data_IF_418950940454
#
_entry.id   IF_418950940454
#
_cell.length_a   1.000
_cell.length_b   1.000
_cell.length_c   1.000
_cell.angle_alpha   90.00
_cell.angle_beta   90.00
_cell.angle_gamma   90.00
#
_symmetry.space_group_name_H-M   'P 1'
#
loop_
_entity.id
_entity.type
_entity.pdbx_description
1 polymer ?
#
# COMPACT_ATOMS: atom_id res chain seq x y z
N UNK A 1 -17.36 33.76 5.14
CA UNK A 1 -15.57 34.14 4.73
C UNK A 1 -15.37 32.36 5.39
N UNK A 2 -14.21 31.97 4.54
CA UNK A 2 -13.57 30.76 5.52
C UNK A 2 -12.70 31.22 6.76
N UNK A 3 -12.91 30.38 8.08
CA UNK A 3 -12.13 30.50 9.05
C UNK A 3 -10.88 30.72 8.82
N UNK A 4 -9.81 31.48 9.44
CA UNK A 4 -8.47 32.02 8.84
C UNK A 4 -7.88 30.83 9.92
N UNK A 5 -6.90 30.46 10.05
CA UNK A 5 -5.71 29.61 10.70
C UNK A 5 -4.02 30.11 10.70
N UNK A 6 -3.59 30.43 11.40
CA UNK A 6 -2.25 30.94 11.37
C UNK A 6 -1.60 30.01 12.48
N UNK A 7 -0.13 30.04 11.54
CA UNK A 7 0.49 28.74 12.15
C UNK A 7 1.67 29.48 12.83
N UNK A 8 2.00 28.76 14.03
CA UNK A 8 3.50 29.54 14.75
C UNK A 8 4.81 29.58 14.10
N UNK A 9 5.43 30.93 14.47
CA UNK A 9 6.68 30.95 13.75
C UNK A 9 7.71 29.69 14.13
N UNK A 10 7.91 29.75 13.01
CA UNK A 10 9.22 28.73 13.21
C UNK A 10 8.55 27.07 13.16
N UNK A 11 7.30 26.82 13.29
CA UNK A 11 6.69 25.58 12.82
C UNK A 11 5.78 25.39 11.61
N UNK A 12 6.15 26.62 10.80
CA UNK A 12 5.00 26.87 9.12
C UNK A 12 6.15 26.12 8.26
N UNK A 13 7.25 26.28 8.34
CA UNK A 13 8.75 25.60 7.65
C UNK A 13 7.93 24.32 6.16
N UNK A 14 7.40 23.32 6.88
CA UNK A 14 6.94 22.17 6.80
C UNK A 14 6.12 22.45 5.66
N UNK A 15 4.73 22.94 6.21
CA UNK A 15 3.61 23.27 5.52
C UNK A 15 4.12 24.55 4.32
N UNK A 16 5.07 25.48 4.12
CA UNK A 16 5.11 26.51 2.93
C UNK A 16 6.12 25.42 1.99
N UNK A 17 6.78 24.43 1.96
CA UNK A 17 7.18 23.17 1.55
C UNK A 17 6.89 22.30 0.90
N UNK A 18 5.01 22.74 0.87
CA UNK A 18 4.09 21.85 0.67
C UNK A 18 3.66 20.36 0.93
N UNK A 19 4.15 20.32 2.63
CA UNK A 19 3.37 18.91 3.66
C UNK A 19 2.47 19.54 3.46
N UNK A 20 1.28 18.40 2.89
CA UNK A 20 0.03 18.93 3.06
C UNK A 20 -0.77 18.65 4.25
N UNK A 21 -0.25 17.91 5.56
CA UNK A 21 -0.57 18.14 7.02
C UNK A 21 -0.47 19.19 7.79
N UNK A 22 -1.30 19.70 8.51
CA UNK A 22 -1.14 21.32 9.63
C UNK A 22 -1.63 20.38 10.64
N UNK A 23 -0.80 19.76 11.69
CA UNK A 23 -0.76 19.68 12.81
C UNK A 23 -1.53 20.60 14.44
N UNK A 24 -1.83 19.74 15.26
CA UNK A 24 -2.55 20.42 16.56
C UNK A 24 -1.32 21.95 16.77
N UNK A 25 0.01 21.41 17.18
CA UNK A 25 0.91 21.77 17.74
C UNK A 25 1.34 22.88 16.57
N UNK A 26 0.79 22.91 15.39
CA UNK A 26 1.88 24.01 14.44
C UNK A 26 0.60 24.57 14.67
N UNK A 27 -0.59 24.96 14.89
CA UNK A 27 -1.49 26.16 15.10
C UNK A 27 -1.25 27.25 16.14
N UNK A 28 -1.36 28.72 15.86
CA UNK A 28 -0.90 29.58 16.71
C UNK A 28 -2.43 29.94 17.32
N UNK A 29 -3.71 30.37 16.11
CA UNK A 29 -4.73 31.12 16.70
C UNK A 29 -5.86 30.87 15.38
N UNK A 30 -6.83 30.73 15.47
CA UNK A 30 -7.69 31.05 14.29
C UNK A 30 -8.89 31.84 14.43
N UNK A 31 -9.11 32.64 13.51
CA UNK A 31 -10.43 34.00 12.82
C UNK A 31 -11.78 33.41 12.72
N UNK A 32 -12.58 33.73 12.84
CA UNK A 32 -14.31 32.81 12.54
C UNK A 32 -14.10 31.76 12.76
N UNK A 33 -15.83 31.54 13.13
CA UNK A 33 -16.30 29.98 13.45
C UNK A 33 -16.00 29.08 12.20
N UNK A 34 -16.31 27.69 12.72
CA UNK A 34 -15.91 26.78 12.07
C UNK A 34 -16.25 25.00 12.61
N UNK A 35 -17.23 24.05 11.79
CA UNK A 35 -17.34 23.19 12.17
C UNK A 35 -16.02 22.21 11.67
N UNK A 36 -16.30 20.78 12.09
CA UNK A 36 -15.28 19.95 11.70
C UNK A 36 -16.28 19.32 10.30
N UNK A 37 -15.39 19.36 9.27
CA UNK A 37 -15.48 18.93 7.93
C UNK A 37 -15.19 20.59 7.17
N UNK A 38 -15.85 21.72 7.72
CA UNK A 38 -15.31 22.96 6.77
C UNK A 38 -14.00 23.16 6.17
N UNK A 39 -14.14 23.86 5.48
CA UNK A 39 -12.83 24.18 4.53
C UNK A 39 -12.47 25.71 4.88
N UNK A 40 -11.36 25.57 5.62
CA UNK A 40 -10.27 27.00 6.14
C UNK A 40 -9.65 26.97 5.62
N UNK A 41 -8.58 28.12 5.63
CA UNK A 41 -7.76 28.81 5.27
C UNK A 41 -6.59 28.63 6.15
N UNK A 42 -5.07 28.57 5.40
CA UNK A 42 -4.02 28.38 6.24
C UNK A 42 -3.15 29.32 5.80
N UNK A 43 -2.70 30.19 7.07
CA UNK A 43 -1.58 31.24 6.68
C UNK A 43 -0.29 30.93 7.99
N UNK A 44 0.70 31.57 7.23
CA UNK A 44 1.52 31.45 8.56
C UNK A 44 1.50 32.70 9.23
N UNK A 45 3.05 32.67 10.38
CA UNK A 45 2.69 33.97 11.28
C UNK A 45 3.15 35.35 10.81
N UNK A 46 3.44 35.15 9.56
CA UNK A 46 2.94 36.73 8.70
C UNK A 46 1.99 37.22 8.14
N UNK A 47 0.95 36.40 7.61
CA UNK A 47 -0.02 36.45 7.23
C UNK A 47 -0.21 36.10 5.51
N UNK A 48 0.94 35.21 5.07
CA UNK A 48 0.74 34.96 4.21
C UNK A 48 -0.05 33.39 3.99
N UNK A 49 -0.48 33.34 2.75
CA UNK A 49 -1.58 32.34 2.43
C UNK A 49 -0.48 31.06 2.63
N UNK A 50 -1.10 29.75 2.17
CA UNK A 50 -0.11 28.84 2.47
C UNK A 50 -1.26 27.66 1.48
N UNK A 51 -2.19 27.68 1.94
CA UNK A 51 -3.38 26.70 1.41
C UNK A 51 -4.96 26.29 1.87
N UNK A 52 -5.69 26.12 1.47
CA UNK A 52 -7.30 25.45 1.65
C UNK A 52 -7.54 24.30 2.03
N UNK A 53 -7.98 23.68 2.93
CA UNK A 53 -8.34 22.16 3.18
C UNK A 53 -9.31 21.91 4.19
N UNK A 54 -9.59 20.96 4.29
CA UNK A 54 -10.52 20.59 5.41
C UNK A 54 -10.09 20.56 6.96
N UNK A 55 -10.62 21.12 7.86
CA UNK A 55 -10.45 21.13 9.51
C UNK A 55 -11.07 19.54 10.31
N UNK A 56 -10.84 18.91 11.29
CA UNK A 56 -10.98 18.52 12.43
C UNK A 56 -10.21 18.06 13.27
N UNK A 57 -10.67 18.64 14.12
CA UNK A 57 -9.99 18.99 15.84
C UNK A 57 -10.27 18.04 16.30
N UNK A 58 -10.52 16.80 16.28
CA UNK A 58 -10.57 15.61 17.15
C UNK A 58 -9.28 14.52 16.95
N UNK A 59 -8.42 15.29 15.32
CA UNK A 59 -7.64 14.59 14.64
C UNK A 59 -6.12 15.51 15.03
N UNK A 60 -5.06 14.84 15.39
CA UNK A 60 -3.87 15.45 15.36
C UNK A 60 -3.55 16.28 14.29
N UNK A 61 -3.45 15.41 12.79
CA UNK A 61 -3.37 16.14 11.96
C UNK A 61 -5.23 17.28 11.97
N UNK A 62 -5.15 18.63 12.09
CA UNK A 62 -5.62 19.52 12.53
C UNK A 62 -6.55 19.57 11.16
N UNK A 63 -5.91 19.65 10.08
CA UNK A 63 -5.65 20.77 8.64
C UNK A 63 -4.73 19.94 7.63
N UNK A 64 -6.07 19.62 6.83
CA UNK A 64 -5.61 18.86 5.78
C UNK A 64 -5.39 19.59 4.31
N UNK A 65 -4.73 19.91 3.94
CA UNK A 65 -4.36 21.02 2.46
C UNK A 65 -4.79 20.52 1.51
N UNK A 66 -5.61 20.72 0.29
CA UNK A 66 -5.99 20.18 -0.46
C UNK A 66 -5.99 21.12 -1.79
N UNK A 67 -5.70 22.46 -1.31
CA UNK A 67 -5.38 23.58 -2.19
C UNK A 67 -4.24 24.94 -1.94
N UNK A 68 -3.05 25.02 -2.69
CA UNK A 68 -2.19 26.29 -2.89
C UNK A 68 -2.96 27.45 -3.89
N UNK A 69 -4.35 27.30 -4.27
CA UNK A 69 -4.40 28.58 -4.91
C UNK A 69 -5.64 28.94 -4.10
N UNK A 70 -5.68 30.24 -3.90
CA UNK A 70 -6.45 31.18 -3.20
C UNK A 70 -8.47 31.23 -3.68
N UNK A 71 -7.89 30.86 -4.85
CA UNK A 71 -9.34 31.61 -5.76
C UNK A 71 -9.63 29.82 -6.40
N UNK A 72 -8.95 29.10 -6.16
CA UNK A 72 -9.35 27.31 -6.40
C UNK A 72 -11.13 26.57 -5.29
N UNK A 73 -12.10 26.83 -5.49
CA UNK A 73 -13.07 26.36 -5.12
C UNK A 73 -12.82 24.88 -4.92
N UNK A 74 -13.40 24.14 -3.24
CA UNK A 74 -13.27 22.86 -3.36
C UNK A 74 -14.68 22.27 -3.86
N UNK A 75 -14.71 22.30 -5.38
CA UNK A 75 -16.22 21.68 -5.91
C UNK A 75 -16.24 20.51 -7.02
N UNK A 76 -17.16 20.09 -7.37
CA UNK A 76 -17.13 19.24 -8.63
C UNK A 76 -15.78 19.15 -9.30
N UNK A 77 -15.77 20.95 -9.94
CA UNK A 77 -14.76 20.87 -10.95
C UNK A 77 -13.28 20.71 -10.32
N UNK A 78 -12.43 21.04 -9.07
CA UNK A 78 -11.59 20.72 -8.19
C UNK A 78 -11.23 19.00 -8.57
N UNK A 79 -12.61 18.50 -8.15
CA UNK A 79 -12.22 16.78 -8.00
C UNK A 79 -12.20 15.81 -9.69
N UNK A 80 -12.85 16.73 -10.14
CA UNK A 80 -12.58 16.34 -11.72
C UNK A 80 -11.48 16.39 -12.26
N UNK A 81 -10.80 17.57 -11.91
CA UNK A 81 -9.32 18.07 -12.75
C UNK A 81 -8.36 17.21 -11.54
N UNK A 82 -8.44 17.13 -10.67
CA UNK A 82 -7.68 16.30 -9.64
C UNK A 82 -7.78 14.76 -9.81
N UNK A 83 -8.68 13.99 -10.47
CA UNK A 83 -8.56 12.82 -10.79
C UNK A 83 -8.60 12.69 -12.31
N UNK A 84 -8.41 13.75 -12.81
CA UNK A 84 -7.94 13.87 -14.17
C UNK A 84 -6.45 13.58 -14.52
N UNK A 85 -5.75 14.37 -13.11
CA UNK A 85 -4.50 14.37 -13.54
C UNK A 85 -4.03 13.41 -12.75
N UNK A 86 -4.58 12.41 -11.84
CA UNK A 86 -4.12 11.30 -11.38
C UNK A 86 -4.24 10.40 -12.22
N UNK A 87 -5.06 10.07 -13.36
CA UNK A 87 -5.43 9.06 -14.36
C UNK A 87 -4.35 9.32 -15.33
N UNK A 88 -4.21 10.22 -15.94
CA UNK A 88 -3.18 10.91 -16.70
C UNK A 88 -1.62 10.16 -16.51
N UNK A 89 -1.80 10.72 -14.99
CA UNK A 89 -0.12 9.88 -14.55
C UNK A 89 -0.18 8.47 -14.77
N UNK A 90 -1.20 7.53 -13.86
CA UNK A 90 -1.54 6.17 -14.15
C UNK A 90 -1.11 5.52 -15.63
N UNK A 91 -2.11 6.48 -16.65
CA UNK A 91 -1.61 5.67 -18.29
C UNK A 91 -0.37 5.93 -18.47
N UNK A 92 0.30 6.44 -17.84
CA UNK A 92 1.65 6.84 -18.28
C UNK A 92 2.67 5.96 -17.84
N UNK A 93 2.61 5.90 -16.41
CA UNK A 93 3.42 4.65 -15.39
C UNK A 93 3.20 3.39 -15.24
N UNK A 94 2.00 3.08 -15.62
CA UNK A 94 1.58 1.87 -15.26
C UNK A 94 0.46 1.19 -16.20
N UNK A 95 0.16 -0.05 -16.33
CA UNK A 95 -1.12 -0.58 -16.68
C UNK A 95 -2.49 -0.37 -15.64
N UNK A 96 -3.27 0.37 -16.57
CA UNK A 96 -4.50 0.51 -15.66
C UNK A 96 -5.66 -0.05 -15.80
N UNK A 97 -5.73 -1.51 -16.29
CA UNK A 97 -6.51 -2.43 -15.95
C UNK A 97 -7.08 -2.53 -14.52
N UNK A 98 -6.05 -2.63 -13.81
CA UNK A 98 -6.22 -2.27 -12.31
C UNK A 98 -5.20 -1.98 -11.84
N UNK A 99 -5.45 -0.81 -11.12
CA UNK A 99 -4.28 0.05 -10.24
C UNK A 99 -4.96 0.89 -8.98
N UNK A 100 -3.69 1.20 -8.31
CA UNK A 100 -4.57 2.61 -6.78
C UNK A 100 -4.22 3.51 -8.23
N UNK A 101 -5.84 4.28 -8.49
CA UNK A 101 -6.01 5.08 -8.88
C UNK A 101 -5.60 6.95 -8.61
N UNK A 102 -6.16 6.72 -7.32
CA UNK A 102 -5.61 7.98 -5.82
C UNK A 102 -5.52 7.36 -4.95
N UNK A 103 -4.71 7.88 -4.73
CA UNK A 103 -3.14 7.71 -3.22
C UNK A 103 -2.94 8.76 -2.56
N UNK A 104 -4.45 9.16 -1.88
CA UNK A 104 -4.66 9.82 -0.53
C UNK A 104 -3.83 11.60 -0.93
N UNK A 105 -3.29 11.81 -0.59
CA UNK A 105 -1.96 12.89 0.20
C UNK A 105 -1.21 13.11 -1.59
N UNK A 106 -0.74 11.87 -1.91
CA UNK A 106 -0.07 12.39 -2.84
C UNK A 106 -0.66 12.10 -4.55
N UNK A 107 -1.88 12.16 -4.04
CA UNK A 107 -2.79 12.81 -5.58
C UNK A 107 -3.59 13.86 -4.96
N UNK A 108 -2.84 14.49 -4.01
CA UNK A 108 -3.55 16.03 -3.60
C UNK A 108 -4.70 15.95 -3.12
N UNK A 109 -5.55 14.53 -2.54
CA UNK A 109 -6.91 14.32 -2.67
C UNK A 109 -6.89 13.30 -1.06
N UNK A 110 -5.65 14.47 0.19
CA UNK A 110 -5.84 13.92 1.33
C UNK A 110 -7.06 13.35 1.79
N UNK A 111 -6.63 11.72 2.41
CA UNK A 111 -7.45 10.85 3.31
C UNK A 111 -8.74 9.93 2.20
N UNK A 112 -8.79 10.33 1.13
CA UNK A 112 -9.23 9.39 -0.06
C UNK A 112 -8.06 8.09 -0.94
N UNK A 113 -8.66 7.11 -0.76
CA UNK A 113 -7.96 6.44 -1.53
C UNK A 113 -8.57 5.57 -2.71
N UNK A 114 -8.41 5.48 -4.20
CA UNK A 114 -9.53 4.72 -4.67
C UNK A 114 -8.81 3.52 -5.67
N UNK A 115 -9.18 2.47 -5.52
CA UNK A 115 -8.53 1.20 -6.35
C UNK A 115 -9.51 0.87 -7.47
N UNK A 116 -9.20 0.63 -8.72
CA UNK A 116 -9.01 0.48 -10.24
C UNK A 116 -9.25 -1.68 -10.31
N UNK A 117 -10.34 -1.75 -9.97
CA UNK A 117 -10.48 -3.63 -10.41
C UNK A 117 -11.27 -3.75 -12.12
N UNK A 118 -10.52 -3.79 -13.14
CA UNK A 118 -11.20 -3.71 -14.44
C UNK A 118 -11.70 -2.53 -14.68
N UNK A 119 -13.50 -3.02 -14.79
CA UNK A 119 -14.35 -1.70 -14.88
C UNK A 119 -15.18 -1.46 -13.14
N UNK A 120 -14.56 -1.74 -12.31
CA UNK A 120 -15.14 -1.94 -10.92
C UNK A 120 -13.96 -0.89 -9.83
N UNK A 121 -14.79 -0.35 -9.29
CA UNK A 121 -14.08 1.00 -8.19
C UNK A 121 -14.18 0.42 -6.46
N UNK A 122 -12.92 0.08 -6.22
CA UNK A 122 -13.09 0.01 -4.18
C UNK A 122 -12.72 1.60 -4.02
N UNK A 123 -13.79 2.70 -2.91
CA UNK A 123 -13.24 3.27 -2.69
C UNK A 123 -12.62 3.42 -1.05
N UNK A 124 -12.04 3.89 -0.43
CA UNK A 124 -11.63 3.89 0.97
C UNK A 124 -11.50 5.74 1.72
N UNK A 125 -12.32 5.81 2.50
CA UNK A 125 -12.09 7.44 2.84
C UNK A 125 -11.75 7.25 4.37
N UNK A 126 -10.56 7.90 4.89
CA UNK A 126 -10.36 7.68 6.24
C UNK A 126 -10.54 8.84 6.68
N UNK A 127 -10.92 10.15 6.47
CA UNK A 127 -11.38 11.53 7.19
C UNK A 127 -12.48 12.14 6.84
N UNK A 128 -12.93 12.71 8.44
CA UNK A 128 -14.22 13.81 8.03
C UNK A 128 -13.74 14.52 6.83
N UNK A 129 -13.31 15.16 6.24
CA UNK A 129 -13.70 16.65 5.60
C UNK A 129 -14.04 15.53 3.92
N UNK A 130 -13.23 14.44 3.69
CA UNK A 130 -13.29 14.10 2.24
C UNK A 130 -14.12 13.09 2.23
N UNK A 131 -15.27 12.67 3.87
CA UNK A 131 -16.18 11.57 3.70
C UNK A 131 -17.06 12.31 3.07
N UNK A 132 -17.66 14.08 3.17
CA UNK A 132 -18.59 15.12 3.12
C UNK A 132 -18.47 14.47 1.42
N UNK A 133 -17.74 14.53 0.37
CA UNK A 133 -17.40 14.45 -0.99
C UNK A 133 -17.54 13.09 -1.65
N UNK A 134 -18.21 11.60 -0.72
CA UNK A 134 -18.59 10.83 -0.59
C UNK A 134 -19.07 10.47 -2.27
N UNK A 135 -20.50 11.18 -2.56
CA UNK A 135 -21.69 10.67 -3.22
C UNK A 135 -20.80 11.73 -5.08
N UNK A 136 -20.01 13.11 -4.25
CA UNK A 136 -19.69 13.55 -5.47
C UNK A 136 -18.30 12.24 -6.20
N UNK A 137 -17.64 12.26 -5.59
CA UNK A 137 -16.70 11.22 -5.90
C UNK A 137 -17.08 10.30 -6.72
N UNK A 138 -18.63 9.24 -6.13
CA UNK A 138 -18.67 8.29 -6.62
C UNK A 138 -19.57 8.36 -8.13
N UNK A 139 -19.79 10.23 -8.08
CA UNK A 139 -20.65 10.47 -9.05
C UNK A 139 -19.51 10.63 -10.33
N UNK A 140 -18.64 11.10 -9.77
CA UNK A 140 -17.43 11.78 -11.00
C UNK A 140 -16.66 9.90 -11.37
N UNK A 141 -16.79 8.99 -10.42
CA UNK A 141 -16.35 7.47 -11.10
C UNK A 141 -17.47 6.90 -12.17
N UNK A 142 -18.74 7.57 -11.79
CA UNK A 142 -19.28 6.84 -13.13
C UNK A 142 -19.33 7.86 -13.98
N UNK A 143 -19.97 9.05 -14.23
CA UNK A 143 -19.81 9.90 -15.27
C UNK A 143 -18.53 10.00 -16.21
N UNK A 144 -17.55 9.78 -15.48
CA UNK A 144 -16.10 10.61 -16.34
C UNK A 144 -15.15 9.19 -16.87
N UNK A 145 -15.55 8.01 -15.89
CA UNK A 145 -14.58 6.81 -15.91
C UNK A 145 -15.24 5.57 -15.96
N UNK A 146 -16.94 5.54 -16.18
CA UNK A 146 -17.71 4.83 -16.82
C UNK A 146 -17.76 3.54 -15.71
N UNK A 147 -17.76 3.96 -14.07
CA UNK A 147 -17.11 2.67 -13.22
C UNK A 147 -19.11 2.15 -12.85
N UNK A 148 -18.42 0.70 -13.59
CA UNK A 148 -20.33 -0.33 -13.32
C UNK A 148 -20.26 -0.68 -11.96
N UNK A 149 -19.51 -0.47 -11.15
CA UNK A 149 -19.91 -0.32 -9.73
C UNK A 149 -18.70 0.06 -8.95
N UNK A 150 -19.25 0.63 -7.52
CA UNK A 150 -18.28 1.19 -6.98
C UNK A 150 -19.03 1.10 -5.31
N UNK A 151 -17.56 0.09 -4.69
CA UNK A 151 -17.75 -0.51 -3.84
C UNK A 151 -16.82 0.02 -2.26
N UNK A 152 -17.63 0.60 -0.91
CA UNK A 152 -17.07 1.21 0.21
C UNK A 152 -16.12 0.03 0.79
N UNK A 153 -15.23 0.30 1.19
CA UNK A 153 -14.24 -0.47 2.22
C UNK A 153 -13.59 0.47 2.77
N UNK A 154 -14.39 1.28 3.71
CA UNK A 154 -14.06 2.13 4.67
C UNK A 154 -14.24 1.84 5.94
N UNK A 155 -13.83 0.60 5.82
CA UNK A 155 -14.23 -0.72 7.21
C UNK A 155 -12.57 -0.56 8.41
N UNK A 156 -12.04 0.45 8.44
CA UNK A 156 -10.29 1.44 8.69
C UNK A 156 -10.88 1.68 10.15
N UNK A 157 -9.84 1.34 10.78
CA UNK A 157 -9.80 1.93 12.45
C UNK A 157 -9.61 3.49 12.28
N UNK A 158 -8.82 3.93 11.67
CA UNK A 158 -7.99 5.28 11.42
C UNK A 158 -9.98 6.39 11.21
N UNK A 159 -10.88 5.68 10.74
CA UNK A 159 -11.86 6.33 10.99
C UNK A 159 -12.41 7.03 12.28
N UNK A 160 -12.61 6.30 13.27
CA UNK A 160 -12.58 6.68 14.60
C UNK A 160 -12.09 7.50 15.11
N UNK A 161 -11.00 7.85 14.85
CA UNK A 161 -9.75 8.58 14.98
C UNK A 161 -10.53 10.35 14.83
N UNK A 162 -11.11 10.04 13.36
CA UNK A 162 -11.44 11.28 12.69
C UNK A 162 -12.96 11.63 13.17
N UNK A 163 -14.15 10.55 14.09
CA UNK A 163 -14.95 10.62 14.70
C UNK A 163 -15.95 10.26 13.76
N UNK A 164 -15.25 9.31 13.09
CA UNK A 164 -16.52 8.58 11.58
C UNK A 164 -16.21 7.46 11.96
N UNK A 165 -18.26 6.41 12.05
CA UNK A 165 -18.02 5.15 12.05
C UNK A 165 -17.41 4.42 11.32
N UNK A 166 -17.34 3.41 11.14
CA UNK A 166 -16.13 2.58 9.65
C UNK A 166 -17.74 1.79 9.19
N UNK A 167 -17.36 2.06 7.86
CA UNK A 167 -18.56 1.34 6.83
C UNK A 167 -17.97 0.85 5.69
N UNK A 168 -18.76 -0.30 5.08
CA UNK A 168 -18.51 -0.83 3.81
C UNK A 168 -19.45 -1.47 3.29
N UNK A 169 -20.04 -1.11 2.12
CA UNK A 169 -20.76 -1.69 1.51
C UNK A 169 -21.08 -1.41 -0.17
N UNK A 170 -22.11 -1.40 -0.79
CA UNK A 170 -22.92 -0.99 -2.33
C UNK A 170 -22.46 1.16 -2.58
N UNK A 171 -21.58 1.47 -3.26
CA UNK A 171 -22.31 2.78 -3.31
C UNK A 171 -23.05 2.82 -4.55
N UNK A 172 -23.21 1.78 -5.56
CA UNK A 172 -23.98 2.28 -6.61
C UNK A 172 -24.81 0.53 -6.74
N UNK A 173 -25.64 0.55 -7.54
CA UNK A 173 -26.37 -1.11 -7.98
C UNK A 173 -25.34 -2.16 -7.43
N UNK A 174 -26.02 -3.27 -6.40
CA UNK A 174 -25.35 -3.98 -5.80
C UNK A 174 -24.31 -4.83 -7.22
N UNK A 175 -23.54 -5.51 -7.17
CA UNK A 175 -22.94 -6.30 -8.13
C UNK A 175 -22.10 -7.46 -7.63
N UNK A 176 -21.44 -8.10 -8.21
CA UNK A 176 -20.52 -10.02 -7.94
C UNK A 176 -19.22 -8.76 -7.29
N UNK A 177 -18.55 -8.86 -6.24
CA UNK A 177 -17.55 -8.67 -5.54
C UNK A 177 -16.72 -9.42 -6.04
N UNK A 178 -17.15 -10.63 -6.38
CA UNK A 178 -15.44 -11.25 -7.16
C UNK A 178 -14.82 -10.55 -8.42
N UNK A 179 -14.55 -9.70 -8.64
CA UNK A 179 -13.43 -9.37 -9.85
C UNK A 179 -12.52 -10.51 -10.68
N UNK A 180 -12.66 -10.57 -11.49
CA UNK A 180 -11.61 -11.05 -11.96
C UNK A 180 -10.88 -10.37 -12.43
N UNK A 181 -9.46 -10.05 -12.22
CA UNK A 181 -8.20 -8.64 -12.68
C UNK A 181 -6.93 -10.31 -13.67
N UNK A 182 -6.48 -9.06 -14.52
CA UNK A 182 -5.10 -9.51 -14.96
C UNK A 182 -3.97 -8.80 -14.81
N UNK A 183 -3.12 -9.34 -13.82
CA UNK A 183 -2.01 -8.73 -13.54
C UNK A 183 -0.41 -9.26 -14.01
N UNK A 184 0.31 -8.91 -14.52
CA UNK A 184 1.60 -9.26 -15.21
C UNK A 184 1.07 -10.94 -15.70
N UNK A 185 0.18 -10.74 -16.75
CA UNK A 185 -0.32 -12.00 -17.36
C UNK A 185 -0.92 -13.15 -16.69
N UNK A 186 -1.24 -13.17 -15.35
CA UNK A 186 -1.54 -13.68 -14.24
C UNK A 186 -2.65 -13.35 -13.62
N UNK A 187 -3.83 -14.49 -14.36
CA UNK A 187 -5.55 -14.32 -14.22
C UNK A 187 -5.24 -14.36 -12.05
N UNK A 188 -6.52 -13.31 -11.34
CA UNK A 188 -6.86 -13.90 -10.60
C UNK A 188 -8.58 -13.10 -10.20
N UNK A 189 -8.85 -13.88 -9.02
CA UNK A 189 -10.04 -13.48 -8.49
C UNK A 189 -10.14 -12.80 -7.59
N UNK A 190 -10.33 -11.50 -7.28
CA UNK A 190 -10.31 -10.07 -5.99
C UNK A 190 -11.56 -9.81 -5.33
N UNK A 191 -11.52 -10.49 -4.04
CA UNK A 191 -13.21 -10.55 -3.30
C UNK A 191 -12.65 -8.70 -2.74
N UNK A 192 -13.83 -7.73 -3.42
CA UNK A 192 -13.58 -6.39 -2.87
C UNK A 192 -14.22 -6.38 -1.53
N UNK A 193 -14.85 -7.37 -1.31
CA UNK A 193 -15.56 -6.97 -0.01
C UNK A 193 -15.72 -7.78 1.57
N UNK A 194 -14.72 -8.72 1.55
CA UNK A 194 -14.46 -9.62 2.53
C UNK A 194 -12.79 -9.69 2.34
N UNK A 195 -11.83 -9.03 0.99
CA UNK A 195 -10.50 -9.35 1.03
C UNK A 195 -9.94 -8.34 1.60
N UNK A 196 -8.64 -8.71 2.02
CA UNK A 196 -7.57 -7.94 2.36
C UNK A 196 -7.17 -6.67 1.97
N UNK A 197 -7.00 -5.39 3.24
CA UNK A 197 -7.07 -3.94 2.84
C UNK A 197 -8.27 -3.66 1.66
N UNK A 198 -8.52 -3.19 0.28
CA UNK A 198 -9.36 -2.95 -1.25
C UNK A 198 -9.13 -4.34 -1.50
N UNK A 199 -9.32 -5.39 -1.26
CA UNK A 199 -9.49 -6.72 -2.14
C UNK A 199 -7.89 -7.46 -2.56
N UNK A 200 -6.90 -6.27 -3.15
CA UNK A 200 -5.59 -6.75 -3.35
C UNK A 200 -4.38 -6.12 -3.50
N UNK A 201 -3.11 -6.56 -3.07
CA UNK A 201 -1.95 -5.59 -3.04
C UNK A 201 -1.34 -5.14 -4.67
N UNK A 202 -2.08 -4.18 -4.86
CA UNK A 202 -1.82 -3.33 -5.99
C UNK A 202 -0.28 -3.20 -6.00
N UNK A 203 0.29 -2.69 -4.57
CA UNK A 203 1.28 -1.99 -4.47
C UNK A 203 2.76 -3.13 -4.70
N UNK A 204 2.48 -4.22 -4.82
CA UNK A 204 3.51 -5.51 -5.28
C UNK A 204 3.58 -5.70 -6.58
N UNK A 205 2.82 -4.70 -7.27
CA UNK A 205 2.70 -4.95 -9.27
C UNK A 205 3.93 -5.46 -9.70
N UNK A 206 4.54 -4.42 -9.17
CA UNK A 206 5.92 -4.05 -10.35
C UNK A 206 7.37 -4.82 -9.73
N UNK A 207 6.91 -5.36 -8.19
CA UNK A 207 8.32 -6.12 -7.25
C UNK A 207 7.56 -7.76 -8.18
N UNK A 208 6.47 -8.21 -8.13
CA UNK A 208 5.96 -9.46 -8.31
C UNK A 208 6.54 -9.39 -10.18
N UNK A 209 6.44 -8.77 -10.93
CA UNK A 209 6.78 -8.62 -12.26
C UNK A 209 8.31 -8.86 -12.23
N UNK A 210 8.76 -8.39 -11.32
CA UNK A 210 10.54 -7.98 -11.16
C UNK A 210 11.31 -9.69 -11.33
N UNK A 211 10.67 -10.59 -10.25
CA UNK A 211 10.80 -11.48 -9.98
C UNK A 211 10.41 -13.20 -11.16
N UNK A 212 9.98 -12.05 -12.65
CA UNK A 212 9.83 -13.05 -13.45
C UNK A 212 11.32 -13.69 -14.31
N UNK A 213 12.10 -13.04 -14.35
CA UNK A 213 13.43 -13.13 -14.87
C UNK A 213 14.36 -13.60 -13.95
N UNK A 214 13.78 -14.21 -12.47
CA UNK A 214 14.86 -14.98 -11.60
C UNK A 214 14.09 -16.83 -11.54
N UNK A 215 13.10 -16.47 -11.44
CA UNK A 215 12.07 -17.56 -11.30
C UNK A 215 12.15 -18.46 -12.05
N UNK A 216 12.60 -18.52 -13.34
CA UNK A 216 12.87 -19.23 -14.53
C UNK A 216 13.47 -20.30 -14.42
N UNK A 217 13.02 -21.93 -14.59
CA UNK A 217 13.62 -22.93 -14.02
C UNK A 217 14.15 -23.31 -12.59
N UNK A 218 13.92 -22.35 -11.98
CA UNK A 218 13.72 -22.55 -10.39
C UNK A 218 12.83 -23.29 -9.75
N UNK A 219 13.39 -23.88 -8.28
CA UNK A 219 12.73 -24.29 -7.34
C UNK A 219 12.55 -23.42 -6.60
N UNK A 220 10.93 -23.06 -6.04
CA UNK A 220 11.03 -21.09 -5.31
C UNK A 220 9.75 -21.23 -4.57
N UNK A 221 10.32 -20.99 -3.09
CA UNK A 221 9.54 -20.84 -1.89
C UNK A 221 9.04 -19.15 -2.05
N UNK A 222 7.94 -19.00 -1.44
CA UNK A 222 7.53 -17.77 -1.64
C UNK A 222 6.27 -17.84 0.16
N UNK A 223 7.00 -17.07 0.71
CA UNK A 223 6.60 -17.25 2.33
C UNK A 223 5.62 -15.94 2.65
N UNK A 224 4.48 -16.32 3.07
CA UNK A 224 3.31 -15.37 3.30
C UNK A 224 2.58 -14.82 1.91
N UNK A 225 2.65 -15.95 1.36
CA UNK A 225 2.07 -15.84 0.18
C UNK A 225 0.29 -15.32 -0.47
N UNK A 226 -0.05 -15.25 0.76
CA UNK A 226 -1.68 -14.55 1.24
C UNK A 226 -2.48 -15.43 -0.02
N UNK A 227 -2.76 -14.87 -1.54
CA UNK A 227 -3.58 -15.30 -2.17
C UNK A 227 -2.78 -16.04 -3.59
N UNK A 228 -1.55 -16.07 -3.14
CA UNK A 228 -0.39 -16.71 -3.97
C UNK A 228 0.28 -15.59 -4.71
N UNK A 229 0.13 -14.43 -4.68
CA UNK A 229 0.86 -13.43 -6.14
C UNK A 229 1.85 -14.04 -6.33
N UNK A 230 2.66 -13.72 -5.49
CA UNK A 230 4.16 -14.09 -6.08
C UNK A 230 4.70 -15.74 -5.93
N UNK A 231 3.60 -16.50 -5.87
CA UNK A 231 3.79 -17.50 -6.06
C UNK A 231 3.75 -18.43 -7.64
N UNK A 232 2.16 -17.58 -8.27
CA UNK A 232 1.65 -17.52 -9.35
C UNK A 232 2.39 -16.40 -10.57
N UNK A 233 3.13 -15.63 -9.84
CA UNK A 233 3.79 -15.15 -11.27
C UNK A 233 4.98 -15.72 -11.40
N UNK A 234 5.84 -16.04 -10.13
CA UNK A 234 7.04 -17.39 -10.44
C UNK A 234 6.42 -18.66 -11.34
N UNK A 235 5.33 -19.28 -11.08
CA UNK A 235 4.84 -19.87 -12.00
C UNK A 235 4.70 -19.59 -13.71
N UNK A 236 3.91 -18.50 -13.84
CA UNK A 236 3.99 -17.96 -15.53
C UNK A 236 5.20 -17.66 -15.98
N UNK A 237 6.12 -17.28 -14.97
CA UNK A 237 7.80 -16.69 -15.44
C UNK A 237 8.27 -18.43 -15.52
N UNK A 238 7.60 -19.53 -15.52
CA UNK A 238 8.23 -20.83 -15.92
C UNK A 238 9.14 -21.54 -14.84
N UNK A 239 8.82 -21.35 -13.73
CA UNK A 239 9.41 -21.83 -12.43
C UNK A 239 9.26 -23.33 -12.62
N UNK A 240 10.25 -23.86 -12.15
CA UNK A 240 10.47 -25.72 -11.99
C UNK A 240 8.94 -26.13 -11.16
N UNK A 241 9.58 -25.24 -9.95
CA UNK A 241 8.28 -25.95 -8.98
C UNK A 241 8.30 -24.52 -7.99
N UNK A 242 6.83 -24.52 -7.60
CA UNK A 242 6.55 -23.30 -6.85
C UNK A 242 6.15 -23.80 -5.61
N UNK A 243 6.09 -23.79 -4.55
CA UNK A 243 5.53 -23.45 -3.28
C UNK A 243 5.82 -22.31 -2.15
N UNK A 244 4.28 -22.47 -2.04
CA UNK A 244 3.97 -21.13 -1.53
C UNK A 244 2.94 -20.96 0.20
N UNK A 245 3.66 -20.65 1.11
CA UNK A 245 2.70 -21.00 2.21
C UNK A 245 2.21 -19.32 3.35
N UNK A 246 1.68 -19.80 3.84
CA UNK A 246 0.63 -18.92 4.62
C UNK A 246 -0.21 -19.12 5.92
N UNK A 247 -0.09 -18.78 6.74
CA UNK A 247 -1.14 -19.15 7.62
C UNK A 247 -2.86 -19.04 8.15
N UNK A 248 -3.05 -18.39 6.54
CA UNK A 248 -4.74 -18.74 6.71
C UNK A 248 -4.71 -19.69 5.57
N UNK A 249 -5.63 -20.73 6.21
CA UNK A 249 -6.51 -21.39 4.85
C UNK A 249 -7.03 -20.38 4.42
N UNK A 250 -7.94 -19.83 4.14
CA UNK A 250 -8.70 -19.29 3.37
C UNK A 250 -8.31 -18.44 2.12
N UNK A 251 -6.47 -17.90 2.52
CA UNK A 251 -6.05 -17.44 1.42
C UNK A 251 -5.25 -18.49 0.91
N UNK A 252 -4.81 -19.58 1.21
CA UNK A 252 -4.64 -20.85 0.42
C UNK A 252 -5.56 -21.27 -0.32
N UNK A 253 -6.55 -21.60 -0.03
CA UNK A 253 -7.59 -21.82 -0.90
C UNK A 253 -8.07 -20.99 -2.01
N UNK A 254 -7.87 -19.61 -1.50
CA UNK A 254 -8.27 -18.93 -2.91
C UNK A 254 -6.47 -18.65 -3.47
N UNK A 255 -5.89 -19.04 -3.39
CA UNK A 255 -4.53 -19.08 -3.90
C UNK A 255 -4.75 -20.25 -5.26
N UNK A 256 -5.57 -21.55 -4.59
CA UNK A 256 -5.04 -23.18 -5.06
C UNK A 256 -6.08 -22.45 -6.35
N UNK A 257 -7.26 -22.06 -5.85
CA UNK A 257 -8.29 -21.66 -7.44
C UNK A 257 -7.40 -20.48 -8.26
N UNK A 258 -6.91 -19.76 -7.71
CA UNK A 258 -5.77 -18.81 -8.62
C UNK A 258 -4.85 -20.10 -9.37
N UNK A 259 -4.44 -20.74 -9.09
CA UNK A 259 -3.25 -21.63 -10.04
C UNK A 259 -4.10 -22.27 -10.80
N UNK A 260 -5.73 -23.36 -10.58
CA UNK A 260 -6.20 -23.77 -11.65
C UNK A 260 -6.36 -22.47 -12.38
N UNK A 261 -7.39 -21.57 -12.28
CA UNK A 261 -7.64 -20.57 -13.14
C UNK A 261 -6.26 -20.16 -14.59
N UNK A 262 -5.38 -20.15 -14.05
CA UNK A 262 -4.01 -20.17 -14.60
C UNK A 262 -3.30 -21.62 -15.50
N UNK A 263 -4.10 -22.87 -14.64
CA UNK A 263 -3.67 -23.81 -15.11
C UNK A 263 -1.77 -23.71 -14.63
N UNK A 264 -1.77 -23.50 -13.67
CA UNK A 264 -0.53 -23.57 -12.62
C UNK A 264 -0.25 -24.81 -11.69
N UNK A 265 -1.60 -25.34 -11.48
CA UNK A 265 -1.79 -26.11 -10.45
C UNK A 265 -0.88 -27.12 -9.95
N UNK A 266 -0.29 -27.77 -10.99
CA UNK A 266 0.85 -28.67 -11.27
C UNK A 266 2.35 -28.41 -10.77
N UNK A 267 2.18 -27.06 -10.84
CA UNK A 267 4.00 -26.43 -10.74
C UNK A 267 3.46 -25.73 -9.15
N UNK A 268 2.70 -25.15 -9.02
CA UNK A 268 2.23 -24.24 -7.87
C UNK A 268 1.52 -25.11 -6.80
N UNK A 269 2.27 -25.00 -5.92
CA UNK A 269 1.21 -25.61 -4.45
C UNK A 269 1.27 -24.70 -3.18
N UNK A 270 0.35 -24.93 -2.52
CA UNK A 270 0.28 -23.95 -1.69
C UNK A 270 -0.33 -25.21 0.00
N UNK A 271 0.43 -24.31 1.09
CA UNK A 271 0.53 -25.50 1.92
C UNK A 271 0.18 -23.85 3.26
N UNK A 272 -0.80 -24.60 3.86
CA UNK A 272 -1.39 -23.79 5.49
C UNK A 272 -0.60 -23.95 6.40
N UNK A 273 0.34 -23.02 6.35
CA UNK A 273 1.90 -23.08 7.54
C UNK A 273 2.30 -21.78 7.71
N UNK A 274 2.16 -21.48 9.02
CA UNK A 274 2.76 -20.16 9.70
C UNK A 274 4.36 -20.12 9.36
N UNK A 275 5.14 -19.55 8.64
CA UNK A 275 6.07 -19.30 8.43
C UNK A 275 7.28 -19.28 9.47
N UNK A 276 7.03 -18.44 10.51
CA UNK A 276 7.98 -18.38 11.62
C UNK A 276 8.27 -19.98 12.06
N UNK A 277 7.63 -20.87 12.47
CA UNK A 277 7.20 -22.43 12.52
C UNK A 277 8.20 -23.38 11.73
N UNK A 278 7.51 -23.02 10.77
CA UNK A 278 8.60 -24.44 9.53
C UNK A 278 9.58 -23.93 9.20
N UNK A 279 10.14 -22.37 8.79
CA UNK A 279 10.99 -22.37 8.27
C UNK A 279 12.49 -22.33 9.20
N UNK A 280 12.12 -22.68 10.64
CA UNK A 280 13.24 -23.10 11.53
C UNK A 280 13.41 -24.98 11.79
N UNK A 281 12.17 -25.41 11.28
CA UNK A 281 12.60 -27.07 11.04
C UNK A 281 12.70 -27.41 9.87
N UNK A 282 12.75 -26.41 8.98
CA UNK A 282 13.52 -27.27 7.21
C UNK A 282 14.65 -26.74 7.21
N UNK A 283 15.10 -25.41 7.71
CA UNK A 283 16.59 -24.88 7.75
C UNK A 283 16.98 -25.62 8.31
N UNK A 284 16.57 -26.80 9.48
CA UNK A 284 17.52 -27.85 10.37
C UNK A 284 17.48 -29.01 9.58
N UNK A 285 16.61 -29.61 8.95
CA UNK A 285 16.44 -30.33 7.91
C UNK A 285 17.17 -30.26 7.08
N UNK A 286 17.74 -28.87 6.47
CA UNK A 286 18.69 -28.84 5.23
C UNK A 286 17.93 -29.08 3.90
N UNK A 287 16.96 -28.87 4.05
CA UNK A 287 15.77 -27.78 3.09
C UNK A 287 15.98 -27.05 2.24
N UNK A 288 16.18 -26.81 0.90
CA UNK A 288 17.18 -25.56 0.24
C UNK A 288 16.20 -25.56 -0.73
N UNK A 289 16.17 -23.98 -1.82
CA UNK A 289 15.30 -23.52 -2.60
C UNK A 289 16.12 -22.61 -3.56
N UNK A 290 15.80 -22.77 -5.18
CA UNK A 290 17.13 -21.64 -5.75
C UNK A 290 16.58 -20.16 -5.44
N UNK A 291 15.14 -19.96 -5.06
CA UNK A 291 14.75 -18.67 -4.89
C UNK A 291 13.87 -18.75 -3.75
N UNK A 292 14.42 -17.73 -2.69
CA UNK A 292 13.34 -17.76 -1.01
C UNK A 292 12.85 -16.30 -1.38
N UNK A 293 11.57 -15.67 -1.50
CA UNK A 293 10.56 -14.48 -1.64
C UNK A 293 10.08 -14.83 -0.03
N UNK A 294 9.79 -13.63 1.20
CA UNK A 294 9.55 -13.61 2.19
C UNK A 294 8.97 -11.95 2.10
N UNK A 295 7.22 -12.02 1.75
CA UNK A 295 6.32 -10.58 1.80
C UNK A 295 5.50 -10.74 3.68
N UNK A 296 6.46 -10.52 4.74
CA UNK A 296 5.79 -10.53 5.74
C UNK A 296 4.64 -9.76 5.78
N UNK A 297 3.20 -9.57 6.87
CA UNK A 297 2.68 -8.31 7.29
C UNK A 297 4.11 -7.61 8.10
N UNK A 298 3.45 -6.20 8.01
CA UNK A 298 3.87 -5.05 8.61
C UNK A 298 3.90 -5.28 10.78
N UNK A 299 5.51 -6.19 10.48
CA UNK A 299 5.41 -6.37 12.24
C UNK A 299 5.29 -4.91 13.10
N UNK A 300 5.31 -3.74 12.84
CA UNK A 300 4.78 -2.47 13.57
C UNK A 300 3.99 -1.54 12.91
N UNK A 301 3.29 -1.26 14.06
CA UNK A 301 1.82 0.07 13.50
C UNK A 301 2.28 1.31 14.56
N UNK A 302 3.60 1.15 15.19
CA UNK A 302 3.72 2.23 15.72
C UNK A 302 5.21 2.56 16.00
N UNK A 303 6.19 4.05 15.99
CA UNK A 303 7.28 3.94 16.53
C UNK A 303 7.90 3.34 17.72
N UNK A 304 6.90 3.05 18.90
CA UNK A 304 6.95 2.29 20.04
C UNK A 304 7.67 1.41 19.91
N UNK A 305 6.86 0.04 18.83
CA UNK A 305 7.22 -1.33 18.79
C UNK A 305 8.13 -1.85 17.54
N UNK A 306 8.84 -0.32 17.19
CA UNK A 306 9.71 -0.92 16.37
C UNK A 306 10.81 -2.00 16.54
N UNK A 307 11.17 -1.17 17.58
CA UNK A 307 12.72 -2.48 18.53
C UNK A 307 12.00 -3.97 18.45
N UNK A 308 10.52 -4.26 18.65
CA UNK A 308 9.63 -5.64 18.56
C UNK A 308 9.76 -6.40 16.68
N UNK A 309 9.59 -5.27 15.82
CA UNK A 309 9.80 -5.75 14.57
C UNK A 309 10.86 -5.66 13.98
N UNK A 310 11.79 -4.65 14.66
CA UNK A 310 13.05 -5.43 13.85
C UNK A 310 13.95 -6.94 14.58
N UNK A 311 13.81 -7.38 15.07
CA UNK A 311 13.50 -8.10 16.07
C UNK A 311 13.10 -9.62 15.25
N UNK A 312 11.62 -9.27 15.13
CA UNK A 312 10.98 -9.98 13.71
C UNK A 312 10.78 -10.36 12.80
N UNK A 313 11.56 -9.42 12.05
CA UNK A 313 12.23 -9.09 10.67
C UNK A 313 13.81 -9.92 10.41
N UNK A 314 14.87 -9.67 11.82
CA UNK A 314 15.73 -10.48 11.42
C UNK A 314 15.76 -11.89 11.39
N UNK A 315 14.90 -12.48 12.13
CA UNK A 315 14.56 -13.91 12.59
C UNK A 315 14.30 -14.45 11.54
N UNK A 316 13.19 -13.87 10.97
CA UNK A 316 12.10 -14.38 9.83
C UNK A 316 13.32 -14.28 8.15
N UNK A 317 14.15 -13.23 8.15
CA UNK A 317 15.18 -13.00 7.31
C UNK A 317 16.40 -14.04 7.63
N UNK A 318 16.43 -14.08 8.57
CA UNK A 318 17.71 -15.46 9.44
C UNK A 318 17.59 -16.32 8.45
N UNK A 319 16.15 -17.05 8.94
CA UNK A 319 15.60 -18.78 8.61
C UNK A 319 15.20 -18.53 7.01
N UNK A 320 14.45 -17.28 6.32
CA UNK A 320 14.50 -17.18 4.97
C UNK A 320 15.85 -17.75 4.31
N UNK A 321 16.92 -16.83 4.91
CA UNK A 321 18.88 -16.91 3.83
C UNK A 321 18.94 -18.28 4.26
N UNK A 322 18.74 -18.91 5.11
CA UNK A 322 18.95 -20.19 5.31
C UNK A 322 18.54 -21.04 4.57
N UNK A 323 17.28 -20.89 3.91
CA UNK A 323 16.73 -21.94 2.67
C UNK A 323 17.06 -21.91 1.78
N UNK A 324 17.61 -20.99 1.10
CA UNK A 324 18.76 -20.34 -0.01
C UNK A 324 19.78 -21.46 -0.64
N UNK A 325 19.62 -22.03 -1.82
CA UNK A 325 21.21 -22.51 -2.45
C UNK A 325 22.20 -21.78 -2.45
N UNK A 326 23.32 -22.39 -2.26
CA UNK A 326 24.48 -21.30 -2.46
C UNK A 326 24.14 -20.24 -4.28
N UNK A 327 24.83 -19.60 -4.33
CA UNK A 327 24.38 -18.77 -6.02
C UNK A 327 22.68 -18.45 -6.37
N UNK A 328 21.83 -18.89 -5.37
CA UNK A 328 20.52 -18.55 -5.69
C UNK A 328 20.04 -17.54 -5.24
N UNK A 329 18.60 -17.11 -5.09
CA UNK A 329 18.37 -15.56 -4.84
C UNK A 329 16.85 -15.25 -3.82
N UNK A 330 17.50 -14.35 -3.00
CA UNK A 330 16.35 -14.08 -1.76
C UNK A 330 15.64 -12.63 -1.92
N UNK A 331 14.36 -12.41 -1.74
CA UNK A 331 13.88 -11.46 -2.09
C UNK A 331 12.83 -11.38 -0.96
N UNK A 332 13.10 -9.93 -0.12
CA UNK A 332 12.81 -9.73 1.33
C UNK A 332 11.86 -7.96 1.41
N UNK A 333 10.67 -7.46 1.86
CA UNK A 333 10.43 -6.97 1.93
C UNK A 333 9.94 -6.32 3.44
N UNK A 334 9.35 -5.25 3.57
CA UNK A 334 8.71 -4.04 4.67
C UNK A 334 7.68 -3.47 4.64
N UNK A 335 6.31 -3.83 4.65
CA UNK A 335 5.10 -3.03 4.38
C UNK A 335 4.92 -1.66 5.38
N UNK A 336 6.06 -1.50 5.74
CA UNK A 336 5.78 -0.41 7.61
C UNK A 336 6.37 0.84 7.49
N UNK A 337 6.05 2.01 7.06
CA UNK A 337 6.17 3.27 6.82
C UNK A 337 7.49 3.66 8.34
N UNK A 338 7.23 2.76 9.47
CA UNK A 338 7.75 3.03 10.80
C UNK A 338 9.81 2.41 10.96
N UNK A 339 9.56 1.03 9.77
CA UNK A 339 10.71 0.42 9.17
C UNK A 339 11.14 1.22 8.30
N UNK A 340 12.43 2.03 8.56
CA UNK A 340 13.27 2.94 7.12
C UNK A 340 14.23 1.70 6.79
N UNK A 341 14.19 2.07 5.19
CA UNK A 341 14.89 1.56 4.75
C UNK A 341 16.26 0.85 4.70
N UNK A 342 17.50 2.30 5.73
CA UNK A 342 18.35 1.50 6.42
C UNK A 342 18.10 0.99 7.70
N UNK A 343 17.29 0.93 8.13
CA UNK A 343 17.14 0.07 9.41
C UNK A 343 16.64 -1.64 8.63
N UNK A 344 16.04 -1.18 7.64
CA UNK A 344 15.68 -2.76 7.15
C UNK A 344 16.80 -3.51 6.44
N UNK A 345 17.63 -2.28 6.01
CA UNK A 345 18.81 -3.31 5.52
C UNK A 345 19.94 -3.54 6.50
N UNK A 346 19.98 -2.78 7.39
CA UNK A 346 21.34 -3.22 8.31
C UNK A 346 20.69 -4.76 9.09
N UNK A 347 18.89 -4.52 9.07
CA UNK A 347 18.87 -5.80 9.83
C UNK A 347 18.98 -6.81 9.21
N UNK A 348 18.49 -6.69 7.57
CA UNK A 348 18.89 -8.48 6.68
C UNK A 348 20.66 -8.44 6.66
N UNK A 349 21.19 -7.21 6.83
CA UNK A 349 22.88 -7.16 6.95
C UNK A 349 23.13 -8.24 8.18
N UNK A 350 22.73 -8.36 9.29
CA UNK A 350 22.89 -8.90 10.66
C UNK A 350 22.06 -10.61 10.52
N UNK A 351 21.21 -10.40 9.91
CA UNK A 351 20.35 -11.67 9.33
C UNK A 351 21.69 -12.46 8.08
N UNK A 352 21.81 -12.08 7.85
CA UNK A 352 23.20 -12.40 6.69
C UNK A 352 24.32 -13.24 6.68
N UNK A 353 24.77 -12.36 7.81
CA UNK A 353 25.88 -12.49 9.08
C UNK A 353 25.80 -13.83 9.45
N UNK A 354 24.46 -13.76 10.65
CA UNK A 354 24.38 -15.05 11.74
C UNK A 354 23.84 -16.17 10.15
N UNK A 355 23.40 -16.28 9.02
CA UNK A 355 23.62 -17.03 8.54
C UNK A 355 24.67 -17.45 7.42
N UNK A 356 25.67 -17.09 7.73
CA UNK A 356 26.84 -17.24 7.47
C UNK A 356 26.89 -17.43 5.58
N UNK A 357 25.81 -16.32 5.65
CA UNK A 357 25.90 -15.68 3.95
C UNK A 357 26.47 -14.55 3.64
N UNK A 358 26.98 -14.36 2.58
CA UNK A 358 27.48 -13.34 1.62
C UNK A 358 26.27 -12.80 0.69
N UNK A 359 25.75 -11.66 0.78
CA UNK A 359 24.78 -10.82 -0.14
C UNK A 359 25.70 -9.93 -0.82
N UNK A 360 25.32 -10.50 -2.46
CA UNK A 360 25.48 -9.53 -3.79
C UNK A 360 23.94 -8.84 -3.96
N UNK A 361 23.66 -7.57 -3.60
CA UNK A 361 22.40 -6.85 -4.07
C UNK A 361 22.39 -6.93 -5.46
N UNK A 362 20.85 -7.22 -5.78
CA UNK A 362 20.70 -7.09 -7.45
C UNK A 362 19.86 -5.96 -7.20
N UNK A 363 18.84 -5.51 -6.73
CA UNK A 363 17.98 -4.42 -6.70
C UNK A 363 17.49 -4.14 -5.07
N UNK A 364 16.87 -2.53 -5.46
CA UNK A 364 16.34 -2.48 -4.13
C UNK A 364 14.83 -1.31 -5.29
N UNK A 365 13.96 -2.05 -4.30
CA UNK A 365 12.71 -1.83 -4.92
C UNK A 365 11.69 -1.05 -3.67
N UNK A 366 10.86 -0.37 -4.50
CA UNK A 366 9.48 0.22 -3.79
C UNK A 366 7.91 -0.22 -3.77
N UNK A 367 7.24 0.29 -3.29
CA UNK A 367 5.86 0.45 -3.92
C UNK A 367 6.03 0.71 -5.87
N UNK A 368 5.04 -0.04 -6.10
CA UNK A 368 4.22 0.29 -7.36
C UNK A 368 4.61 2.06 -7.75
N UNK A 369 4.75 1.85 -9.35
CA UNK A 369 4.68 3.83 -9.65
C UNK A 369 3.07 4.67 -9.29
N UNK A 370 1.94 3.27 -9.01
CA UNK A 370 0.12 3.51 -8.83
C UNK A 370 0.13 4.37 -7.36
N UNK A 371 1.52 3.77 -6.48
CA UNK A 371 1.25 4.39 -5.23
C UNK A 371 2.62 5.44 -4.85
N UNK A 372 2.23 6.74 -5.20
CA UNK A 372 3.53 7.58 -5.66
C UNK A 372 3.83 8.02 -4.35
N UNK A 373 5.55 8.26 -4.24
CA UNK A 373 6.15 8.47 -3.38
C UNK A 373 6.26 10.33 -3.42
N UNK A 374 5.71 10.87 -2.55
CA UNK A 374 5.61 11.89 -2.62
C UNK A 374 7.45 12.82 -1.88
N UNK A 375 8.52 13.07 -2.10
CA UNK A 375 9.26 13.55 -1.54
C UNK A 375 9.27 14.65 0.09
N UNK A 376 7.91 15.38 -0.12
CA UNK A 376 7.93 16.39 0.99
C UNK A 376 6.69 15.73 1.56
N UNK A 377 6.29 14.17 1.91
CA UNK A 377 5.77 13.54 2.67
C UNK A 377 6.31 11.80 2.36
N UNK A 378 7.30 11.91 3.94
CA UNK A 378 7.94 10.80 4.31
C UNK A 378 6.70 9.68 4.55
N UNK A 379 5.92 9.39 4.82
CA UNK A 379 4.74 8.83 4.67
C UNK A 379 4.72 8.31 3.72
N UNK A 380 4.29 8.86 2.76
CA UNK A 380 3.95 8.05 1.35
C UNK A 380 4.71 6.69 1.23
N UNK A 381 5.93 7.16 1.43
CA UNK A 381 7.15 5.85 1.42
C UNK A 381 7.02 4.70 2.22
N UNK A 382 6.27 3.88 2.52
CA UNK A 382 5.99 3.05 2.90
C UNK A 382 6.79 1.41 2.91
N UNK A 383 6.47 1.06 1.74
CA UNK A 383 7.49 -0.49 0.65
C UNK A 383 8.63 -0.23 0.75
N UNK A 384 9.37 -1.26 0.89
CA UNK A 384 10.97 -1.89 0.80
C UNK A 384 11.07 -2.93 0.77
N UNK A 385 11.31 -2.95 -1.03
CA UNK A 385 11.63 -4.65 -1.43
C UNK A 385 13.13 -4.51 -2.13
N UNK A 386 13.89 -5.58 -1.19
CA UNK A 386 15.25 -6.03 -1.85
C UNK A 386 15.16 -7.48 -2.19
N UNK A 387 15.68 -7.10 -3.19
CA UNK A 387 16.78 -8.49 -3.84
C UNK A 387 18.02 -9.09 -4.01
N UNK A 388 18.58 -10.22 -3.43
CA UNK A 388 20.25 -10.12 -3.20
C UNK A 388 20.11 -11.55 -4.20
N UNK A 389 21.63 -12.04 -4.52
CA UNK A 389 21.93 -12.97 -4.79
C UNK A 389 22.94 -13.64 -4.06
N UNK A 390 22.46 -15.07 -3.29
CA UNK A 390 23.01 -15.72 -1.66
C UNK A 390 24.30 -16.23 -2.56
N UNK A 391 25.77 -15.88 -2.33
CA UNK A 391 26.98 -16.29 -2.83
C UNK A 391 27.31 -17.00 -1.72
#
# INVERSE_FOLDING_TARGET
MASKFYLHKGKNKRAEQGRPWIYVDEINEYDGDYENGDIVEVYNHKGFFIGKGYINDRSKITIRIMTTDINEEIDYNFFKKRFANAFEYRKTVIDTSSCRFIFGEADFLPGLTVDKFEDYYVIQISTLGMDQYRDLIVKILVEEYGAKGVYERSDIKTREIEGLEQTKGFLTEPFDTNIQIIENGVKYIVDLENGQKTGFFLDQKENRAAMHRICKDKDVLDCFTHTGSFALNAGIAGAKSVLGIDVSQHAIDCARKNAELNNLQDIVKFECHNAFDVLGDWSREGKQFDVVILDPPAFTKSRNTIKSAIRGYKEINLRGLKMVKSGGYFATCSCSHYMSEEQLKKTVQEAAHDARRTLRQVEIRTQSADHPILWNSDESYYLKFFIFQVV
#
